data_IF_401264747511
#
_entry.id   IF_401264747511
#
_cell.length_a   1.000
_cell.length_b   1.000
_cell.length_c   1.000
_cell.angle_alpha   90.00
_cell.angle_beta   90.00
_cell.angle_gamma   90.00
#
_symmetry.space_group_name_H-M   'P 1'
#
loop_
_entity.id
_entity.type
_entity.pdbx_description
1 polymer ?
#
# COMPACT_ATOMS: atom_id res chain seq x y z
N UNK A 1 1.77 -10.77 -49.77
CA UNK A 1 2.06 -10.54 -48.50
C UNK A 1 1.46 -10.06 -47.49
N UNK A 2 0.65 -10.51 -46.67
CA UNK A 2 -0.63 -9.73 -45.99
C UNK A 2 -0.26 -9.94 -44.38
N UNK A 3 0.53 -8.97 -43.65
CA UNK A 3 0.83 -9.00 -42.55
C UNK A 3 -0.55 -8.53 -41.52
N UNK A 4 -1.06 -9.49 -41.28
CA UNK A 4 -2.40 -9.78 -40.74
C UNK A 4 -1.70 -8.86 -38.96
N UNK A 5 -2.04 -7.42 -38.62
CA UNK A 5 -2.17 -6.82 -37.51
C UNK A 5 -2.77 -7.48 -36.04
N UNK A 6 -1.89 -8.24 -35.21
CA UNK A 6 -2.39 -8.55 -34.17
C UNK A 6 -1.98 -7.59 -33.25
N UNK A 7 -3.43 -7.29 -32.97
CA UNK A 7 -3.59 -5.71 -31.69
C UNK A 7 -3.65 -6.58 -30.27
N UNK A 8 -2.48 -6.59 -29.76
CA UNK A 8 -2.12 -7.01 -28.38
C UNK A 8 -3.40 -6.11 -27.30
N UNK A 9 -4.63 -6.81 -27.22
CA UNK A 9 -5.66 -6.07 -26.08
C UNK A 9 -5.02 -6.28 -25.10
N UNK A 10 -3.98 -5.49 -24.66
CA UNK A 10 -3.58 -5.21 -23.33
C UNK A 10 -5.05 -5.36 -22.57
N UNK A 11 -5.37 -6.41 -21.60
CA UNK A 11 -6.71 -5.75 -20.86
C UNK A 11 -6.43 -4.85 -19.96
N UNK A 12 -7.13 -4.10 -19.28
CA UNK A 12 -7.09 -3.43 -17.99
C UNK A 12 -6.75 -4.23 -16.63
N UNK A 13 -5.60 -3.85 -16.29
CA UNK A 13 -5.10 -4.89 -15.30
C UNK A 13 -6.75 -4.28 -14.16
N UNK A 14 -7.00 -6.07 -14.02
CA UNK A 14 -8.21 -5.60 -13.26
C UNK A 14 -8.00 -5.47 -11.70
N UNK A 15 -8.19 -4.24 -10.99
CA UNK A 15 -8.23 -4.02 -10.03
C UNK A 15 -8.91 -4.99 -9.11
N UNK A 16 -8.10 -6.08 -8.74
CA UNK A 16 -8.23 -7.27 -7.58
C UNK A 16 -8.96 -6.15 -6.11
N UNK A 17 -10.04 -6.69 -5.51
CA UNK A 17 -9.35 -6.37 -4.07
C UNK A 17 -8.44 -6.76 -3.36
N UNK A 18 -7.52 -5.95 -2.75
CA UNK A 18 -6.33 -6.36 -2.52
C UNK A 18 -5.33 -6.73 -3.01
N UNK A 19 -4.83 -5.78 -4.10
CA UNK A 19 -3.79 -5.88 -4.92
C UNK A 19 -1.92 -5.48 -4.08
N UNK A 20 -1.83 -6.81 -3.61
CA UNK A 20 -0.55 -6.90 -3.13
C UNK A 20 0.44 -6.01 -3.84
N UNK A 21 0.78 -5.64 -5.00
CA UNK A 21 1.28 -5.65 -5.52
C UNK A 21 1.75 -3.78 -6.39
N UNK A 22 0.39 -3.32 -6.16
CA UNK A 22 -0.19 -2.28 -5.79
C UNK A 22 0.03 -1.80 -4.81
N UNK A 23 -0.20 -2.13 -3.42
CA UNK A 23 0.29 -1.88 -1.98
C UNK A 23 1.66 -2.14 -2.15
N UNK A 24 2.30 -2.38 -2.29
CA UNK A 24 3.94 -2.83 -2.34
C UNK A 24 4.34 -1.44 -3.10
N UNK A 25 3.65 -0.68 -4.24
CA UNK A 25 4.11 -0.06 -4.65
C UNK A 25 4.02 1.72 -4.53
N UNK A 26 2.47 1.41 -3.83
CA UNK A 26 2.25 2.67 -2.56
C UNK A 26 3.04 2.71 -1.48
N UNK A 27 3.20 1.90 -1.10
CA UNK A 27 3.81 2.14 0.48
C UNK A 27 5.35 2.45 -0.17
N UNK A 28 5.92 1.61 -1.16
CA UNK A 28 7.30 2.39 -1.01
C UNK A 28 7.29 3.93 -1.93
N UNK A 29 6.18 4.23 -2.35
CA UNK A 29 6.21 5.79 -2.66
C UNK A 29 6.00 6.92 -1.46
N UNK A 30 4.79 6.37 -0.24
CA UNK A 30 4.37 7.25 0.59
C UNK A 30 4.96 6.51 1.87
N UNK A 31 5.51 5.68 2.37
CA UNK A 31 5.44 5.32 3.44
C UNK A 31 7.07 4.49 3.76
N UNK A 32 8.01 4.57 3.46
CA UNK A 32 9.26 4.31 3.27
C UNK A 32 10.29 5.33 4.04
N UNK A 33 9.93 6.10 3.38
CA UNK A 33 10.86 7.51 4.26
C UNK A 33 10.89 7.26 5.95
N UNK A 34 9.36 6.90 6.29
CA UNK A 34 9.63 6.98 8.16
C UNK A 34 9.47 5.30 8.22
N UNK A 35 8.86 4.72 7.62
CA UNK A 35 8.90 3.18 7.98
C UNK A 35 10.14 2.40 7.72
N UNK A 36 10.59 2.62 6.69
CA UNK A 36 11.89 2.20 6.06
C UNK A 36 11.04 0.81 4.82
N UNK A 37 12.29 0.41 4.08
CA UNK A 37 11.57 -0.12 2.98
C UNK A 37 11.35 -1.72 3.17
N UNK A 38 12.15 -1.46 4.22
CA UNK A 38 11.83 -3.38 5.36
C UNK A 38 10.99 -3.48 6.41
N UNK A 39 10.29 -2.23 6.32
CA UNK A 39 9.05 -2.20 7.32
C UNK A 39 9.68 -1.91 9.00
N UNK A 40 10.72 -2.38 9.06
CA UNK A 40 11.79 -2.03 10.45
C UNK A 40 11.31 -0.55 11.20
N UNK A 41 11.55 0.46 10.72
CA UNK A 41 11.09 2.04 11.14
C UNK A 41 12.72 2.19 11.60
N UNK A 42 12.07 3.00 12.79
CA UNK A 42 13.43 3.73 13.39
C UNK A 42 13.00 3.50 15.08
N UNK A 43 13.58 2.57 16.19
CA UNK A 43 13.50 2.73 17.46
C UNK A 43 13.40 4.19 18.31
N UNK A 44 12.12 4.36 18.52
CA UNK A 44 12.09 5.56 19.25
C UNK A 44 11.58 7.23 18.65
N UNK A 45 11.75 6.50 16.95
CA UNK A 45 11.55 7.68 16.19
C UNK A 45 10.02 7.08 15.17
N UNK A 46 10.20 6.63 14.86
CA UNK A 46 9.05 5.37 13.57
C UNK A 46 8.84 4.44 14.06
N UNK A 47 7.40 3.95 14.26
CA UNK A 47 7.65 2.59 14.19
C UNK A 47 7.87 1.14 13.51
N UNK A 48 7.79 0.26 13.87
CA UNK A 48 8.21 -0.74 13.12
C UNK A 48 6.80 -1.24 12.34
N UNK A 49 6.54 -1.68 11.62
CA UNK A 49 5.07 -1.93 10.65
C UNK A 49 5.39 -3.86 10.25
N UNK A 50 6.17 -4.22 10.69
CA UNK A 50 6.34 -5.80 10.63
C UNK A 50 5.18 -6.17 11.20
N UNK A 51 4.68 -7.26 11.10
CA UNK A 51 3.74 -8.00 12.01
C UNK A 51 2.55 -7.03 12.46
N UNK A 52 2.37 -6.18 11.81
CA UNK A 52 1.49 -4.91 12.09
C UNK A 52 -0.17 -5.61 12.23
N UNK A 53 -0.27 -6.45 11.13
CA UNK A 53 -1.72 -7.37 11.31
C UNK A 53 -1.82 -8.22 12.85
N UNK A 54 -0.48 -8.72 13.44
CA UNK A 54 -1.03 -8.72 14.94
C UNK A 54 -1.36 -8.17 16.09
N UNK A 55 -0.94 -6.97 15.56
CA UNK A 55 -1.17 -5.58 16.79
C UNK A 55 -2.73 -5.03 16.48
N UNK A 56 -3.04 -4.86 15.03
CA UNK A 56 -4.23 -3.87 14.14
C UNK A 56 -4.83 -4.63 13.37
N UNK A 57 -6.33 -5.17 13.54
CA UNK A 57 -7.23 -5.14 12.50
C UNK A 57 -7.21 -4.24 11.15
N UNK A 58 -7.38 -5.04 10.47
CA UNK A 58 -7.11 -3.98 8.80
C UNK A 58 -8.05 -2.72 9.08
N UNK A 59 -9.06 -2.97 9.46
CA UNK A 59 -9.95 -1.75 9.56
C UNK A 59 -9.41 0.07 10.50
N UNK A 60 -8.29 -0.82 11.60
CA UNK A 60 -7.59 0.27 12.30
C UNK A 60 -6.23 0.77 11.40
N UNK A 61 -5.61 -0.25 10.62
CA UNK A 61 -4.52 -0.10 9.85
C UNK A 61 -5.07 1.20 8.45
N UNK A 62 -6.17 1.24 8.46
CA UNK A 62 -7.03 1.60 7.37
C UNK A 62 -7.13 3.23 7.57
N UNK A 63 -7.86 3.14 9.15
CA UNK A 63 -7.88 4.77 9.72
C UNK A 63 -6.50 5.32 9.69
N UNK A 64 -6.00 4.60 10.54
CA UNK A 64 -4.51 5.32 10.82
C UNK A 64 -3.56 5.51 9.03
N UNK A 65 -4.14 4.71 8.60
CA UNK A 65 -3.06 5.72 6.89
C UNK A 65 -4.31 7.30 6.77
N UNK A 66 -5.44 7.28 6.79
CA UNK A 66 -6.52 7.94 6.01
C UNK A 66 -6.24 9.08 7.13
N UNK A 67 -5.95 9.32 8.69
CA UNK A 67 -6.34 10.00 9.55
C UNK A 67 -4.71 10.32 10.15
N UNK A 68 -3.27 9.74 9.69
CA UNK A 68 -2.50 9.53 10.24
C UNK A 68 -2.29 9.98 12.07
N UNK A 69 -0.82 10.42 12.45
CA UNK A 69 -0.91 10.83 13.60
C UNK A 69 0.54 10.97 14.41
N UNK A 70 0.79 11.84 15.13
CA UNK A 70 1.73 12.53 15.68
C UNK A 70 2.88 13.22 14.27
N UNK A 71 3.82 12.49 14.06
CA UNK A 71 4.72 13.07 13.01
C UNK A 71 4.06 12.03 11.47
N UNK A 72 3.45 11.35 11.42
CA UNK A 72 2.48 10.85 10.46
C UNK A 72 1.54 11.22 9.90
N UNK A 73 1.70 11.78 8.74
CA UNK A 73 0.97 13.15 8.03
C UNK A 73 -0.61 11.71 7.46
N UNK A 74 -1.49 12.71 7.15
CA UNK A 74 -2.63 12.18 7.03
C UNK A 74 -2.55 11.58 5.45
N UNK A 75 -3.01 10.52 4.83
CA UNK A 75 -2.57 10.09 3.54
C UNK A 75 -4.29 9.78 2.92
N UNK A 76 -5.12 11.37 3.13
CA UNK A 76 -6.70 11.58 2.70
C UNK A 76 -6.85 11.74 1.01
N UNK A 77 -5.92 11.90 0.73
CA UNK A 77 -5.60 12.07 -0.53
C UNK A 77 -5.50 10.96 -1.58
N UNK A 78 -5.43 9.82 -0.77
CA UNK A 78 -5.28 8.36 -1.47
C UNK A 78 -6.76 8.53 -1.55
N UNK A 79 -7.21 7.24 -2.54
CA UNK A 79 -8.28 6.44 -3.13
C UNK A 79 -8.61 5.46 -2.13
N UNK A 80 -9.86 5.23 -1.39
CA UNK A 80 -9.90 3.68 -0.80
C UNK A 80 -9.50 2.46 -0.59
N UNK A 81 -9.44 2.44 -2.38
CA UNK A 81 -8.97 0.97 -3.28
C UNK A 81 -7.36 1.56 -3.07
N UNK A 82 -6.03 2.47 -2.91
CA UNK A 82 -5.16 2.65 -2.71
C UNK A 82 -4.91 2.10 -1.10
N UNK A 83 -5.67 2.48 -0.56
CA UNK A 83 -6.00 2.64 1.32
C UNK A 83 -5.65 1.06 1.44
N UNK A 84 -6.80 0.43 0.77
CA UNK A 84 -7.28 -0.75 1.54
C UNK A 84 -5.95 -1.98 0.36
N UNK A 85 -5.40 -1.72 -0.55
CA UNK A 85 -3.81 -1.96 -1.29
C UNK A 85 -3.01 -2.19 0.08
N UNK A 86 -2.43 -0.87 0.01
CA UNK A 86 -1.55 -0.81 0.97
C UNK A 86 -1.89 -1.93 2.58
N UNK A 87 -3.13 -1.91 2.69
CA UNK A 87 -3.27 -2.37 4.35
C UNK A 87 -3.42 -3.47 3.90
N UNK A 88 -3.31 -4.64 2.88
CA UNK A 88 -3.54 -5.63 2.78
C UNK A 88 -1.94 -6.21 2.37
N UNK A 89 -1.09 -5.64 1.76
CA UNK A 89 0.67 -5.52 1.70
C UNK A 89 0.84 -5.65 3.01
N UNK A 90 0.29 -4.97 3.93
CA UNK A 90 1.12 -4.24 5.41
C UNK A 90 0.61 -5.75 6.37
N UNK A 91 -0.69 -6.16 5.93
CA UNK A 91 -1.16 -7.53 6.71
C UNK A 91 -1.00 -8.94 6.53
N UNK A 92 0.09 -8.82 5.32
CA UNK A 92 0.67 -10.16 4.40
C UNK A 92 1.93 -10.15 6.17
#
# INVERSE_FOLDING_TARGET
MTLTLWAATHAPAAWSKDDLAAGAKLYAAHCTACHGADRAGMPGAFPALTDIGKRMTPVQIKEKISKGGGLMPPFSHLSQQEIDDISSYLAK
#
